data_IF_591230512853
#
_entry.id   IF_591230512853
#
_cell.length_a   1.000
_cell.length_b   1.000
_cell.length_c   1.000
_cell.angle_alpha   90.00
_cell.angle_beta   90.00
_cell.angle_gamma   90.00
#
_symmetry.space_group_name_H-M   'P 1'
#
loop_
_entity.id
_entity.type
_entity.pdbx_description
1 polymer ?
#
# COMPACT_ATOMS: atom_id res chain seq x y z
N UNK A 1 -1.27 -8.35 -12.54
CA UNK A 1 -0.86 -7.07 -11.90
C UNK A 1 -2.78 -6.75 -11.24
N UNK A 2 -2.62 -7.15 -9.99
CA UNK A 2 -4.14 -6.86 -9.10
C UNK A 2 -3.68 -5.27 -8.34
N UNK A 3 -4.60 -5.00 -8.24
CA UNK A 3 -4.57 -3.28 -7.05
C UNK A 3 -5.79 -3.86 -5.64
N UNK A 4 -5.75 -3.21 -4.99
CA UNK A 4 -5.65 -2.86 -3.62
C UNK A 4 -5.82 -1.49 -3.02
N UNK A 5 -6.81 -0.95 -2.67
CA UNK A 5 -7.07 0.62 -1.92
C UNK A 5 -7.29 0.14 -0.72
N UNK A 6 -6.45 0.73 0.62
CA UNK A 6 -6.78 0.52 2.11
C UNK A 6 -5.52 1.54 2.44
N UNK A 7 -5.96 1.23 3.78
CA UNK A 7 -4.84 2.33 4.71
C UNK A 7 -3.47 1.07 5.42
N UNK A 8 -2.67 1.96 4.89
CA UNK A 8 -1.24 0.97 5.46
C UNK A 8 -1.71 1.35 7.47
N UNK A 9 -1.30 0.46 8.20
CA UNK A 9 -1.09 0.20 9.71
C UNK A 9 -0.35 -0.42 10.22
N UNK A 10 0.89 -0.92 9.27
CA UNK A 10 2.04 -1.23 9.65
C UNK A 10 2.83 -0.87 8.89
N UNK A 11 4.23 -0.57 8.76
CA UNK A 11 5.43 -0.29 8.05
C UNK A 11 6.71 -1.14 9.05
N UNK A 12 7.07 -2.03 8.11
CA UNK A 12 8.88 -2.41 8.80
C UNK A 12 9.57 -2.51 7.39
N UNK A 13 11.09 -2.32 7.70
CA UNK A 13 11.68 -2.08 6.44
C UNK A 13 10.84 -1.91 4.95
N UNK A 14 11.30 -3.05 3.95
CA UNK A 14 10.18 -3.41 3.07
C UNK A 14 9.14 -4.24 2.87
N UNK A 15 8.80 -4.21 4.15
CA UNK A 15 7.13 -4.66 4.29
C UNK A 15 6.19 -4.09 5.25
N UNK A 16 4.86 -4.35 4.55
CA UNK A 16 3.99 -3.85 4.97
C UNK A 16 2.96 -4.02 4.80
N UNK A 17 1.66 -3.64 6.15
CA UNK A 17 -0.23 -4.44 5.91
C UNK A 17 -0.46 -3.23 5.90
N UNK A 18 -1.68 -3.67 4.85
CA UNK A 18 -2.69 -2.33 4.72
C UNK A 18 -3.86 -3.19 4.93
N UNK A 19 -4.83 -2.37 5.18
CA UNK A 19 -6.30 -3.04 5.63
C UNK A 19 -7.32 -2.23 4.63
N UNK A 20 -7.91 -3.24 3.73
CA UNK A 20 -8.75 -2.74 2.42
C UNK A 20 -10.43 -2.18 3.19
N UNK A 21 -10.96 -1.61 2.09
CA UNK A 21 -12.26 -0.81 2.70
C UNK A 21 -13.18 -2.30 3.36
N UNK A 22 -13.24 -3.52 2.70
CA UNK A 22 -13.90 -4.57 3.71
C UNK A 22 -13.40 -5.11 4.72
N UNK A 23 -12.24 -4.26 5.21
CA UNK A 23 -11.33 -4.78 6.56
C UNK A 23 -10.64 -6.04 6.36
N UNK A 24 -10.23 -6.25 4.90
CA UNK A 24 -9.08 -7.45 5.09
C UNK A 24 -8.12 -6.97 5.07
N UNK A 25 -6.92 -7.66 5.72
CA UNK A 25 -5.86 -7.30 5.93
C UNK A 25 -5.04 -8.07 4.81
N UNK A 26 -4.00 -7.04 3.99
CA UNK A 26 -3.15 -7.84 3.26
C UNK A 26 -1.54 -7.49 3.49
N UNK A 27 -1.10 -8.85 3.36
CA UNK A 27 0.51 -8.44 3.25
C UNK A 27 1.18 -8.31 2.47
N UNK A 28 2.32 -7.10 1.98
CA UNK A 28 2.79 -7.00 0.86
C UNK A 28 4.79 -6.71 1.66
N UNK A 29 5.05 -7.07 0.72
CA UNK A 29 6.51 -6.94 0.35
C UNK A 29 6.76 -5.52 -1.24
N UNK A 30 7.65 -4.39 -0.94
CA UNK A 30 8.47 -4.07 -1.77
C UNK A 30 8.95 -4.34 -2.69
N UNK A 31 8.59 -4.68 -4.02
CA UNK A 31 9.25 -5.03 -5.45
C UNK A 31 10.56 -4.45 -5.26
N UNK A 32 11.39 -5.04 -6.01
CA UNK A 32 12.84 -4.47 -5.96
C UNK A 32 12.77 -3.04 -7.15
N UNK A 33 11.54 -3.18 -7.54
CA UNK A 33 10.94 -2.00 -9.15
C UNK A 33 10.10 -1.36 -8.48
N UNK A 34 9.89 -1.07 -6.65
CA UNK A 34 8.63 -0.16 -6.42
C UNK A 34 8.69 0.93 -6.73
N UNK A 35 7.49 1.96 -6.97
CA UNK A 35 7.97 3.37 -7.29
C UNK A 35 8.02 4.15 -5.84
N UNK A 36 8.42 3.54 -4.67
CA UNK A 36 8.80 4.08 -3.35
C UNK A 36 9.59 3.06 -2.74
N UNK A 37 10.35 3.67 -1.86
CA UNK A 37 11.47 3.01 -1.02
C UNK A 37 11.10 2.52 0.76
N UNK A 38 11.73 1.48 1.04
CA UNK A 38 11.13 1.74 2.72
C UNK A 38 11.35 2.80 3.61
N UNK A 39 11.66 3.39 3.49
CA UNK A 39 12.01 5.13 4.18
C UNK A 39 10.56 5.82 3.69
N UNK A 40 10.12 5.80 2.82
CA UNK A 40 8.77 6.29 2.52
C UNK A 40 7.13 5.97 2.76
N UNK A 41 7.70 4.51 3.23
CA UNK A 41 6.10 3.94 3.95
C UNK A 41 6.13 4.42 5.64
N UNK A 42 6.65 4.95 6.41
CA UNK A 42 6.53 5.17 7.91
C UNK A 42 5.52 6.91 7.63
N UNK A 43 5.97 7.59 6.55
CA UNK A 43 5.40 8.51 6.70
C UNK A 43 3.73 8.39 6.16
N UNK A 44 3.56 7.44 4.85
CA UNK A 44 2.19 7.07 4.43
C UNK A 44 1.45 6.18 5.18
N UNK A 45 1.97 5.73 6.56
CA UNK A 45 1.05 4.78 7.46
C UNK A 45 1.06 6.01 8.57
N UNK A 46 1.54 7.10 8.80
CA UNK A 46 1.54 7.81 9.77
C UNK A 46 0.23 8.90 9.56
N UNK A 47 0.48 9.06 8.34
CA UNK A 47 -0.72 10.13 7.52
C UNK A 47 -2.46 9.41 7.50
N UNK A 48 -2.11 8.12 7.84
CA UNK A 48 -3.48 7.48 8.30
C UNK A 48 -4.56 7.35 6.83
N UNK A 49 -3.61 7.85 5.47
CA UNK A 49 -4.38 8.16 4.39
C UNK A 49 -4.58 6.94 3.53
N UNK A 50 -5.47 6.59 2.97
CA UNK A 50 -5.78 5.55 1.80
C UNK A 50 -4.24 5.84 0.92
N UNK A 51 -4.25 4.76 0.45
CA UNK A 51 -3.50 4.04 -0.81
C UNK A 51 -3.94 3.07 -1.47
N UNK A 52 -3.16 3.49 -2.92
CA UNK A 52 -3.42 2.50 -3.65
C UNK A 52 -2.62 1.68 -4.30
N UNK A 53 -2.25 0.14 -3.88
CA UNK A 53 -1.46 -0.70 -3.99
C UNK A 53 -1.75 -1.17 -5.25
N UNK A 54 -0.44 -1.18 -6.53
CA UNK A 54 -0.22 -2.55 -7.87
C UNK A 54 0.20 -3.36 -7.25
N UNK A 55 -0.17 -4.83 -7.36
CA UNK A 55 0.64 -5.36 -6.64
C UNK A 55 0.52 -7.17 -7.67
N UNK A 56 1.42 -8.06 -7.25
CA UNK A 56 1.73 -9.14 -7.59
C UNK A 56 1.81 -10.29 -6.77
N UNK A 57 1.42 -11.52 -7.51
CA UNK A 57 1.45 -12.46 -6.16
C UNK A 57 2.47 -13.36 -6.50
N UNK A 58 2.98 -13.63 -5.76
CA UNK A 58 4.72 -14.12 -6.06
C UNK A 58 4.82 -15.95 -5.33
N UNK A 59 4.89 -16.40 -6.06
CA UNK A 59 4.62 -18.37 -5.74
C UNK A 59 5.67 -18.43 -4.96
N UNK A 60 5.30 -18.89 -3.82
CA UNK A 60 6.12 -19.81 -2.64
C UNK A 60 6.21 -18.41 -1.54
N UNK A 61 5.93 -17.25 -1.59
CA UNK A 61 6.10 -16.04 -0.35
C UNK A 61 4.19 -15.95 -0.21
N UNK A 62 4.53 -15.49 1.93
CA UNK A 62 3.50 -15.27 2.18
C UNK A 62 2.78 -13.67 1.84
N UNK A 63 3.78 -13.06 1.38
CA UNK A 63 3.44 -11.71 1.01
C UNK A 63 2.99 -11.43 -0.43
N UNK A 64 2.25 -10.71 -0.96
CA UNK A 64 2.28 -9.86 -2.15
C UNK A 64 3.40 -9.38 -2.52
N UNK A 65 4.20 -8.96 -3.41
CA UNK A 65 4.74 -8.05 -4.15
C UNK A 65 4.18 -6.74 -4.42
N UNK A 66 4.35 -5.86 -3.77
CA UNK A 66 3.78 -4.34 -4.32
C UNK A 66 4.96 -4.00 -5.06
N UNK A 67 4.33 -2.90 -6.25
CA UNK A 67 4.95 -2.40 -7.72
C UNK A 67 5.38 -1.27 -7.83
N UNK A 68 3.85 -0.40 -7.30
CA UNK A 68 3.51 0.82 -6.83
C UNK A 68 2.47 1.08 -5.55
N UNK A 69 3.33 1.94 -4.92
CA UNK A 69 2.39 2.56 -4.10
C UNK A 69 2.28 4.12 -4.11
N UNK A 70 0.90 4.48 -4.35
CA UNK A 70 0.28 5.88 -4.34
C UNK A 70 -0.79 6.31 -3.29
N UNK A 71 -0.40 7.28 -2.92
CA UNK A 71 -1.51 8.16 -2.35
C UNK A 71 -3.09 7.94 -2.94
N UNK A 72 -4.41 8.35 -2.48
CA UNK A 72 -5.31 7.98 -3.11
C UNK A 72 -5.45 9.76 -2.96
N UNK A 73 -5.90 10.31 -4.43
CA UNK A 73 -6.11 11.44 -4.30
C UNK A 73 -7.59 11.63 -3.63
N UNK A 74 -7.25 12.76 -2.09
CA UNK A 74 -8.41 12.96 -1.60
C UNK A 74 -9.42 13.93 -2.78
N UNK A 75 -10.11 13.39 -3.24
CA UNK A 75 -11.25 13.83 -3.57
C UNK A 75 -11.26 15.40 -2.93
N UNK A 76 -10.84 15.91 -3.59
CA UNK A 76 -11.12 17.77 -2.87
C UNK A 76 -12.98 17.91 -2.90
N UNK A 77 -13.22 18.12 -1.92
CA UNK A 77 -14.53 18.94 -1.84
C UNK A 77 -15.16 19.53 -2.72
N UNK A 78 -15.90 19.58 -3.95
CA UNK A 78 -16.52 20.39 -5.17
C UNK A 78 -16.69 21.85 -4.11
N UNK A 79 -16.37 22.71 -4.80
CA UNK A 79 -16.71 24.16 -4.12
C UNK A 79 -18.17 23.63 -4.53
N UNK A 80 -18.86 24.51 -3.85
CA UNK A 80 -20.19 25.01 -3.70
C UNK A 80 -20.71 26.10 -4.48
#
# INVERSE_FOLDING_TARGET
>A
MDSVIGVIIMAQESRFRLVDRADRAWHFMLAPDANVEPQDLPPLFRDGREVHVAWSNAPGVTAALAHDVSPQPHEQEAPA
#
